data_IF_420121959933
#
_entry.id   IF_420121959933
#
_cell.length_a   1.000
_cell.length_b   1.000
_cell.length_c   1.000
_cell.angle_alpha   90.00
_cell.angle_beta   90.00
_cell.angle_gamma   90.00
#
_symmetry.space_group_name_H-M   'P 1'
#
loop_
_entity.id
_entity.type
_entity.pdbx_description
1 polymer ?
#
# COMPACT_ATOMS: atom_id res chain seq x y z
N UNK A 1 -40.53 -4.27 -52.39
CA UNK A 1 -38.95 -4.51 -52.29
C UNK A 1 -38.49 -3.08 -50.74
N UNK A 2 -39.47 -2.51 -50.05
CA UNK A 2 -39.13 -1.81 -49.18
C UNK A 2 -39.10 -2.78 -48.03
N UNK A 3 -39.20 -3.75 -48.00
CA UNK A 3 -39.16 -4.64 -46.82
C UNK A 3 -37.49 -5.24 -46.46
N UNK A 4 -36.38 -5.08 -48.04
CA UNK A 4 -35.04 -5.49 -47.79
C UNK A 4 -34.57 -4.21 -47.38
N UNK A 5 -34.52 -2.75 -47.80
CA UNK A 5 -34.31 -1.39 -47.52
C UNK A 5 -34.44 -0.87 -46.17
N UNK A 6 -35.41 -1.69 -45.04
CA UNK A 6 -35.67 -1.61 -43.74
C UNK A 6 -35.19 -2.55 -43.26
N UNK A 7 -35.04 -4.05 -43.54
CA UNK A 7 -33.89 -4.46 -42.53
C UNK A 7 -32.34 -3.86 -42.70
N UNK A 8 -32.13 -3.80 -43.82
CA UNK A 8 -30.86 -3.29 -43.49
C UNK A 8 -30.52 -1.99 -43.42
N UNK A 9 -31.36 -0.89 -42.96
CA UNK A 9 -31.24 0.45 -42.41
C UNK A 9 -31.36 0.24 -40.60
N UNK A 10 -32.32 -0.84 -40.28
CA UNK A 10 -31.86 -1.74 -38.68
C UNK A 10 -31.02 -2.12 -38.49
N UNK A 11 -30.24 -3.36 -39.37
CA UNK A 11 -29.30 -3.98 -38.77
C UNK A 11 -28.07 -3.79 -38.56
N UNK A 12 -27.69 -2.35 -39.56
CA UNK A 12 -26.33 -1.62 -39.39
C UNK A 12 -25.56 -1.23 -38.38
N UNK A 13 -26.46 0.04 -37.75
CA UNK A 13 -26.36 0.61 -36.71
C UNK A 13 -26.12 -0.26 -35.29
N UNK A 14 -27.49 -1.14 -34.90
CA UNK A 14 -27.50 -1.89 -34.23
C UNK A 14 -26.17 -2.78 -33.87
N UNK A 15 -25.45 -3.31 -35.07
CA UNK A 15 -23.98 -4.34 -35.03
C UNK A 15 -23.08 -3.07 -34.64
N UNK A 16 -23.35 -1.73 -34.72
CA UNK A 16 -22.18 -0.91 -34.44
C UNK A 16 -22.29 -0.99 -33.40
N UNK A 17 -23.29 -0.17 -32.46
CA UNK A 17 -24.00 0.00 -31.42
C UNK A 17 -23.04 -1.07 -29.98
N UNK A 18 -23.48 -2.49 -30.91
CA UNK A 18 -23.35 -3.89 -29.95
C UNK A 18 -21.29 -3.89 -30.20
N UNK A 19 -20.61 -3.32 -30.86
CA UNK A 19 -19.41 -3.11 -31.23
C UNK A 19 -18.70 -2.74 -29.58
N UNK A 20 -19.42 -1.16 -30.19
CA UNK A 20 -18.94 -0.41 -29.14
C UNK A 20 -19.31 -0.76 -27.42
N UNK A 21 -20.48 -1.17 -27.58
CA UNK A 21 -20.93 -1.71 -26.23
C UNK A 21 -19.69 -2.79 -25.76
N UNK A 22 -19.23 -3.80 -26.49
CA UNK A 22 -18.60 -4.41 -26.41
C UNK A 22 -17.03 -4.12 -25.97
N UNK A 23 -16.94 -3.79 -26.46
CA UNK A 23 -15.17 -2.67 -26.74
C UNK A 23 -15.11 -1.71 -25.25
N UNK A 24 -16.38 -1.17 -24.76
CA UNK A 24 -16.30 -0.46 -23.51
C UNK A 24 -16.44 -1.27 -22.54
N UNK A 25 -17.08 -2.35 -22.59
CA UNK A 25 -17.05 -3.09 -21.56
C UNK A 25 -15.83 -3.61 -21.10
N UNK A 26 -15.31 -4.61 -22.40
CA UNK A 26 -13.93 -4.78 -22.38
C UNK A 26 -12.59 -3.46 -21.24
N UNK A 27 -12.95 -2.69 -21.68
CA UNK A 27 -12.07 -1.73 -21.62
C UNK A 27 -12.47 -1.34 -19.82
N UNK A 28 -13.29 -1.01 -19.64
CA UNK A 28 -14.26 -1.09 -18.11
C UNK A 28 -13.59 -2.04 -17.31
N UNK A 29 -13.96 -3.66 -17.76
CA UNK A 29 -13.23 -4.61 -16.80
C UNK A 29 -12.06 -4.67 -16.97
N UNK A 30 -11.05 -4.23 -17.74
CA UNK A 30 -9.57 -4.06 -17.50
C UNK A 30 -9.03 -2.81 -16.41
N UNK A 31 -10.18 -1.74 -16.66
CA UNK A 31 -9.85 -0.75 -15.81
C UNK A 31 -9.88 -0.98 -14.36
N UNK A 32 -11.24 -2.01 -14.09
CA UNK A 32 -11.56 -2.11 -12.83
C UNK A 32 -10.44 -3.52 -12.08
N UNK A 33 -10.09 -4.05 -13.00
CA UNK A 33 -9.36 -5.04 -12.62
C UNK A 33 -8.11 -4.34 -12.04
N UNK A 34 -7.18 -3.53 -12.91
CA UNK A 34 -5.79 -3.16 -13.12
C UNK A 34 -6.31 -2.26 -11.54
N UNK A 35 -7.27 -1.44 -11.41
CA UNK A 35 -7.44 -0.81 -10.25
C UNK A 35 -7.32 -1.82 -8.86
N UNK A 36 -8.14 -3.14 -8.75
CA UNK A 36 -8.19 -3.79 -7.65
C UNK A 36 -6.50 -4.62 -7.55
N UNK A 37 -5.77 -4.97 -8.68
CA UNK A 37 -4.56 -5.60 -8.57
C UNK A 37 -3.15 -4.19 -7.61
N UNK A 38 -3.64 -2.71 -8.15
CA UNK A 38 -2.90 -1.56 -7.46
C UNK A 38 -3.93 -1.83 -5.93
N UNK A 39 -5.12 -1.29 -5.75
CA UNK A 39 -5.46 -1.55 -3.97
C UNK A 39 -4.90 -2.35 -3.39
N UNK A 40 -5.04 -3.58 -4.03
CA UNK A 40 -4.35 -5.17 -3.59
C UNK A 40 -2.66 -5.28 -2.80
N UNK A 41 -2.00 -4.53 -4.00
CA UNK A 41 -0.64 -4.49 -3.56
C UNK A 41 -0.35 -3.18 -2.68
N UNK A 42 -1.23 -2.24 -2.89
CA UNK A 42 -0.55 -0.72 -1.91
C UNK A 42 -1.05 -1.50 -0.04
N UNK A 43 -2.38 -2.24 -0.10
CA UNK A 43 -2.68 -3.15 1.11
C UNK A 43 -2.04 -4.20 1.53
N UNK A 44 -1.32 -4.73 0.81
CA UNK A 44 -0.26 -5.65 0.99
C UNK A 44 0.97 -4.91 1.62
N UNK A 45 1.70 -3.89 1.16
CA UNK A 45 2.39 -2.94 1.56
C UNK A 45 2.39 -2.41 2.69
N UNK A 46 1.02 -2.25 3.02
CA UNK A 46 0.83 -1.31 3.96
C UNK A 46 0.61 -2.38 5.18
N UNK A 47 0.13 -3.23 5.19
CA UNK A 47 -0.01 -4.28 6.15
C UNK A 47 1.45 -5.06 6.40
N UNK A 48 2.50 -4.99 5.67
CA UNK A 48 3.54 -5.46 5.77
C UNK A 48 4.94 -4.20 6.38
N UNK A 49 4.26 -2.85 6.42
CA UNK A 49 4.54 -2.17 6.73
C UNK A 49 4.24 -2.09 8.81
N UNK A 50 2.80 -2.06 8.79
CA UNK A 50 2.02 -2.68 9.77
C UNK A 50 2.56 -3.37 10.62
N UNK A 51 3.02 -4.68 10.50
CA UNK A 51 4.11 -5.81 11.31
C UNK A 51 5.52 -5.16 11.74
N UNK A 52 6.16 -4.51 11.00
CA UNK A 52 6.83 -4.31 11.19
C UNK A 52 7.02 -3.02 12.13
N UNK A 53 6.02 -1.99 12.29
CA UNK A 53 5.88 -1.12 13.27
C UNK A 53 5.52 -1.62 14.43
N UNK A 54 4.85 -2.67 14.82
CA UNK A 54 4.24 -3.30 15.82
C UNK A 54 5.28 -3.92 16.65
N UNK A 55 7.04 -4.29 16.16
CA UNK A 55 7.76 -4.54 16.94
C UNK A 55 8.29 -3.41 17.43
N UNK A 56 8.48 -2.31 17.19
CA UNK A 56 9.02 -1.23 18.04
C UNK A 56 7.69 -0.52 18.36
N UNK A 57 6.72 -0.44 18.78
CA UNK A 57 5.10 -0.17 19.69
C UNK A 57 5.35 -1.03 20.85
N UNK A 58 5.13 -2.12 20.48
CA UNK A 58 5.39 -3.07 21.98
C UNK A 58 6.86 -2.92 22.55
N UNK A 59 7.97 -2.85 21.93
CA UNK A 59 9.25 -2.58 22.60
C UNK A 59 9.23 -1.26 23.23
N UNK A 60 8.40 -0.28 22.52
CA UNK A 60 8.76 0.89 23.44
C UNK A 60 7.83 1.29 24.88
N UNK A 61 6.30 -0.01 24.89
CA UNK A 61 5.56 0.38 25.61
C UNK A 61 6.15 -0.63 26.50
N UNK A 62 6.99 -1.69 26.70
CA UNK A 62 7.59 -2.56 27.63
C UNK A 62 8.49 -1.67 28.60
N UNK A 63 9.27 -0.94 27.81
CA UNK A 63 10.60 -0.02 28.04
C UNK A 63 10.15 0.83 28.76
N UNK A 64 8.96 1.93 28.57
CA UNK A 64 8.17 2.68 28.65
C UNK A 64 7.60 2.44 30.84
N UNK A 65 7.20 1.35 30.73
CA UNK A 65 6.97 0.66 32.02
C UNK A 65 7.38 -0.22 32.86
N UNK A 66 8.60 -0.07 32.15
CA UNK A 66 9.61 -0.84 32.97
C UNK A 66 9.42 -2.45 33.10
N UNK A 67 8.69 -2.88 31.90
CA UNK A 67 8.31 -4.11 32.64
C UNK A 67 9.23 -5.51 32.02
N UNK A 68 9.33 -6.24 32.41
CA UNK A 68 10.14 -7.43 31.45
C UNK A 68 9.24 -7.85 30.20
N UNK A 69 10.44 -7.73 29.16
CA UNK A 69 9.62 -8.24 27.92
C UNK A 69 10.21 -9.58 27.88
N UNK A 70 9.21 -10.51 27.48
CA UNK A 70 9.38 -11.96 27.12
C UNK A 70 10.27 -11.97 25.94
N UNK A 71 11.31 -13.21 26.33
CA UNK A 71 12.31 -13.58 25.17
C UNK A 71 11.24 -14.44 23.94
N UNK A 72 9.98 -14.52 24.94
CA UNK A 72 9.20 -15.41 23.48
C UNK A 72 8.35 -14.33 22.63
N UNK A 73 7.63 -13.31 23.29
CA UNK A 73 7.49 -12.40 22.92
C UNK A 73 8.49 -11.57 22.04
N UNK A 74 9.40 -11.49 22.41
CA UNK A 74 10.56 -10.49 21.62
C UNK A 74 10.99 -11.57 20.24
N UNK A 75 10.53 -13.14 20.08
CA UNK A 75 11.13 -13.69 19.18
C UNK A 75 9.59 -13.79 18.23
N UNK A 76 8.39 -13.45 18.72
CA UNK A 76 7.49 -13.72 17.60
C UNK A 76 7.47 -12.29 17.09
N UNK A 77 7.68 -11.19 18.07
CA UNK A 77 7.68 -9.40 16.92
C UNK A 77 8.61 -9.61 16.26
N UNK A 78 9.79 -10.33 16.47
CA UNK A 78 11.03 -10.19 15.54
C UNK A 78 10.80 -10.87 13.85
N UNK A 79 10.05 -12.33 14.51
CA UNK A 79 9.72 -13.04 13.13
C UNK A 79 8.96 -12.04 12.50
N UNK A 80 7.70 -11.73 12.98
CA UNK A 80 6.72 -11.43 12.16
C UNK A 80 7.50 -9.73 11.43
N UNK A 81 8.12 -8.57 12.42
CA UNK A 81 9.21 -7.62 11.64
C UNK A 81 9.85 -8.09 10.52
N UNK A 82 10.20 -9.56 10.35
CA UNK A 82 11.08 -10.36 9.16
C UNK A 82 10.31 -10.66 8.25
N UNK A 83 9.36 -11.13 8.43
CA UNK A 83 8.11 -11.16 7.52
C UNK A 83 7.28 -10.05 7.08
N UNK A 84 7.34 -8.95 7.72
CA UNK A 84 7.08 -7.83 7.19
C UNK A 84 7.66 -7.07 5.79
N UNK A 85 9.26 -7.26 6.34
CA UNK A 85 10.70 -6.46 5.54
C UNK A 85 10.48 -7.94 4.52
N UNK A 86 10.03 -9.27 4.43
CA UNK A 86 10.30 -10.25 3.31
C UNK A 86 8.96 -9.67 2.47
N UNK A 87 7.95 -9.41 2.74
CA UNK A 87 6.96 -9.05 1.79
C UNK A 87 7.27 -7.85 1.10
N UNK A 88 7.43 -7.50 1.90
CA UNK A 88 7.76 -5.83 1.32
C UNK A 88 9.05 -5.58 0.02
N UNK A 89 9.66 -6.60 0.04
CA UNK A 89 10.76 -6.73 -1.05
C UNK A 89 10.32 -7.39 -1.95
N UNK A 90 9.63 -8.39 -1.85
CA UNK A 90 8.46 -9.10 -2.53
C UNK A 90 7.57 -8.32 -3.28
N UNK A 91 6.90 -7.22 -2.97
CA UNK A 91 6.03 -6.37 -3.63
C UNK A 91 6.83 -5.06 -4.42
N UNK A 92 8.19 -5.19 -3.87
CA UNK A 92 9.05 -4.02 -4.61
C UNK A 92 9.66 -5.19 -5.75
N UNK A 93 10.00 -6.02 -6.11
CA UNK A 93 10.51 -7.23 -7.07
C UNK A 93 9.60 -7.63 -8.38
N UNK A 94 7.69 -7.89 -7.65
CA UNK A 94 6.67 -7.91 -8.42
C UNK A 94 5.94 -7.02 -8.91
N UNK A 95 5.66 -5.81 -7.86
CA UNK A 95 5.49 -4.26 -7.82
C UNK A 95 5.68 -3.81 -9.14
N UNK A 96 6.82 -3.78 -10.10
CA UNK A 96 6.99 -3.13 -11.05
C UNK A 96 6.26 -3.28 -12.28
N UNK A 97 4.91 -4.20 -12.05
CA UNK A 97 4.02 -4.53 -13.29
C UNK A 97 2.60 -3.59 -12.80
N UNK A 98 2.83 -3.72 -11.68
CA UNK A 98 1.07 -2.69 -10.95
C UNK A 98 1.17 -1.46 -10.25
N UNK A 99 2.51 -1.25 -9.50
CA UNK A 99 2.66 -0.19 -9.26
C UNK A 99 3.24 1.17 -9.70
N UNK A 100 3.19 2.21 -9.87
CA UNK A 100 3.73 3.09 -10.28
C UNK A 100 4.85 3.43 -10.03
N UNK A 101 6.34 3.64 -10.69
CA UNK A 101 7.90 3.56 -10.40
C UNK A 101 8.17 4.66 -9.67
N UNK A 102 7.29 5.72 -9.26
CA UNK A 102 7.61 6.32 -8.11
C UNK A 102 7.43 5.81 -6.55
N UNK A 103 6.27 5.02 -6.59
CA UNK A 103 5.84 4.26 -5.63
C UNK A 103 6.96 3.53 -5.26
N UNK A 104 7.57 2.35 -6.32
CA UNK A 104 8.49 1.55 -5.92
C UNK A 104 9.83 1.96 -5.64
N UNK A 105 10.45 3.38 -6.02
CA UNK A 105 11.47 3.94 -5.92
C UNK A 105 11.14 4.51 -4.17
N UNK A 106 9.93 4.76 -3.84
CA UNK A 106 9.49 5.58 -2.62
C UNK A 106 9.71 4.21 -1.50
N UNK A 107 9.39 3.28 -1.61
CA UNK A 107 9.15 1.91 -0.55
C UNK A 107 10.82 1.37 -0.75
N UNK A 108 11.68 1.43 -1.97
CA UNK A 108 12.75 1.32 -1.78
C UNK A 108 13.95 1.99 -0.88
N UNK A 109 13.47 3.41 -1.02
CA UNK A 109 14.05 4.40 -0.30
C UNK A 109 13.58 4.29 1.57
N UNK A 110 12.42 4.26 1.82
CA UNK A 110 11.89 3.91 3.26
C UNK A 110 12.91 2.34 3.42
N UNK A 111 12.68 1.20 3.04
CA UNK A 111 13.53 0.21 3.06
C UNK A 111 15.01 0.44 3.73
N UNK A 112 15.78 0.99 3.06
CA UNK A 112 17.20 1.78 2.81
C UNK A 112 17.25 2.24 3.78
N UNK A 113 16.25 4.03 4.18
CA UNK A 113 16.42 4.45 5.46
C UNK A 113 16.23 3.76 6.62
N UNK A 114 15.12 2.81 7.11
CA UNK A 114 14.78 1.58 7.91
C UNK A 114 16.04 0.96 8.26
N UNK A 115 16.78 0.79 7.24
CA UNK A 115 18.20 -0.20 7.34
C UNK A 115 19.34 0.84 7.88
N UNK A 116 18.98 1.61 7.37
CA UNK A 116 20.40 2.42 7.92
C UNK A 116 20.23 3.13 9.68
N UNK A 117 18.59 3.47 9.78
CA UNK A 117 18.40 3.86 11.42
C UNK A 117 19.31 2.44 12.50
N UNK A 118 18.70 1.30 12.18
CA UNK A 118 18.90 -0.14 12.21
C UNK A 118 20.32 -0.29 12.77
N UNK A 119 21.60 0.56 12.14
CA UNK A 119 23.11 0.71 11.94
C UNK A 119 23.47 1.13 13.38
N UNK A 120 22.80 1.94 14.22
CA UNK A 120 23.35 2.67 14.91
C UNK A 120 23.53 2.01 16.14
N UNK A 121 24.55 2.17 17.49
CA UNK A 121 25.06 1.43 18.31
C UNK A 121 24.19 1.50 19.58
N UNK A 122 23.40 2.75 19.63
CA UNK A 122 22.21 2.41 20.28
C UNK A 122 21.19 2.25 20.23
N UNK A 123 20.73 0.92 20.24
CA UNK A 123 19.55 0.05 20.51
C UNK A 123 18.29 1.09 20.36
N UNK A 124 17.85 1.40 21.48
CA UNK A 124 17.07 2.78 21.91
C UNK A 124 16.64 3.44 20.79
N UNK A 125 17.79 4.37 20.56
CA UNK A 125 17.53 5.31 19.53
C UNK A 125 17.30 4.65 17.88
N UNK A 126 18.01 4.07 17.78
CA UNK A 126 17.55 2.97 16.39
C UNK A 126 16.60 2.61 16.18
N UNK A 127 16.14 1.64 17.28
CA UNK A 127 14.14 1.41 17.22
C UNK A 127 13.13 2.82 17.40
N UNK A 128 13.48 3.88 17.92
CA UNK A 128 13.03 5.12 17.53
C UNK A 128 12.72 5.41 16.27
N UNK A 129 13.99 5.36 15.68
CA UNK A 129 14.65 6.71 14.45
C UNK A 129 13.82 5.55 13.38
N UNK A 130 14.03 3.97 13.23
CA UNK A 130 13.53 3.44 12.72
C UNK A 130 11.50 3.59 13.11
N UNK A 131 11.14 3.53 14.47
CA UNK A 131 9.88 3.47 13.83
C UNK A 131 9.19 5.33 13.61
N UNK A 132 10.05 6.00 13.32
CA UNK A 132 9.89 6.94 12.91
C UNK A 132 9.84 7.37 11.48
N UNK A 133 10.47 6.56 10.47
CA UNK A 133 10.95 6.20 9.50
C UNK A 133 9.86 5.73 8.75
N UNK A 134 9.59 4.23 9.71
CA UNK A 134 8.57 3.81 8.88
C UNK A 134 7.04 4.07 8.96
N UNK A 135 6.81 5.00 10.30
CA UNK A 135 5.40 6.09 10.12
C UNK A 135 5.20 6.88 8.96
N UNK A 136 6.43 8.04 8.71
CA UNK A 136 6.73 8.75 7.44
C UNK A 136 6.63 7.96 6.19
N UNK A 137 7.28 6.66 6.23
CA UNK A 137 7.14 5.89 5.05
C UNK A 137 5.38 5.65 4.70
N UNK A 138 4.89 5.34 5.85
CA UNK A 138 3.34 4.90 5.77
C UNK A 138 2.32 5.91 5.18
N UNK A 139 2.51 7.10 5.77
CA UNK A 139 1.91 8.44 5.34
C UNK A 139 2.33 8.68 4.13
N UNK A 140 3.25 8.87 3.73
CA UNK A 140 3.64 9.22 2.60
C UNK A 140 3.01 8.00 1.47
N UNK A 141 3.00 6.72 1.49
CA UNK A 141 2.39 5.71 0.88
C UNK A 141 0.94 5.77 0.68
N UNK A 142 0.58 6.20 1.65
CA UNK A 142 -1.16 6.26 2.06
C UNK A 142 -1.24 7.59 1.20
N UNK A 143 -0.53 8.80 1.23
CA UNK A 143 -0.91 9.75 -0.04
C UNK A 143 -0.73 9.30 -1.34
N UNK A 144 0.44 8.58 -1.62
CA UNK A 144 0.86 7.57 -2.99
C UNK A 144 -0.45 7.44 -3.75
N UNK A 145 -1.27 6.25 -2.40
CA UNK A 145 -2.12 5.11 -2.76
C UNK A 145 -3.48 6.14 -2.96
N UNK A 146 -3.53 7.21 -2.35
CA UNK A 146 -4.93 8.05 -2.58
C UNK A 146 -4.99 8.67 -3.97
N UNK A 147 -3.55 8.95 -4.40
CA UNK A 147 -3.74 9.87 -5.77
C UNK A 147 -3.28 8.60 -6.72
N UNK A 148 -3.03 7.26 -6.28
CA UNK A 148 -3.23 6.91 -7.67
C UNK A 148 -4.18 6.24 -7.63
N UNK A 149 -4.57 5.87 -7.30
CA UNK A 149 -6.28 4.85 -6.77
C UNK A 149 -7.49 6.13 -7.19
N UNK A 150 -7.38 7.36 -7.44
CA UNK A 150 -8.36 8.46 -7.58
C UNK A 150 -9.16 8.92 -6.61
N UNK A 151 -8.50 8.40 -4.98
CA UNK A 151 -9.28 8.51 -3.73
C UNK A 151 -9.52 10.07 -3.22
N UNK A 152 -8.86 11.04 -3.88
CA UNK A 152 -8.90 11.99 -3.40
C UNK A 152 -9.51 13.23 -2.99
N UNK A 153 -11.18 13.05 -3.14
CA UNK A 153 -12.09 13.24 -2.75
C UNK A 153 -13.18 12.45 -1.97
N UNK A 154 -12.73 11.12 -1.54
CA UNK A 154 -13.37 10.29 -0.82
C UNK A 154 -12.74 10.28 0.63
N UNK A 155 -13.75 11.41 1.86
CA UNK A 155 -13.54 11.56 2.91
C UNK A 155 -12.04 11.91 3.64
N UNK A 156 -12.14 13.28 3.73
CA UNK A 156 -11.57 13.41 5.01
C UNK A 156 -12.18 12.79 6.24
N UNK A 157 -11.31 11.76 5.87
CA UNK A 157 -11.27 10.90 7.84
C UNK A 157 -10.39 11.77 8.22
N UNK A 158 -10.19 12.46 9.38
CA UNK A 158 -9.36 12.71 10.40
C UNK A 158 -8.36 11.87 10.93
N UNK A 159 -7.26 12.04 10.22
CA UNK A 159 -5.91 10.96 10.16
C UNK A 159 -5.71 11.56 11.79
N UNK A 160 -5.70 10.12 12.41
CA UNK A 160 -4.71 9.75 13.78
C UNK A 160 -4.80 11.02 14.90
N UNK A 161 -5.22 11.46 15.67
CA UNK A 161 -4.88 12.35 17.02
C UNK A 161 -2.83 12.23 16.49
N UNK A 162 -2.06 13.16 16.43
CA UNK A 162 -0.74 13.59 16.46
C UNK A 162 -0.72 13.60 17.73
N UNK A 163 -0.05 12.50 17.80
CA UNK A 163 0.64 12.20 19.48
C UNK A 163 1.43 13.61 20.06
N UNK A 164 0.60 14.63 20.65
CA UNK A 164 1.12 15.87 21.51
C UNK A 164 1.92 15.00 21.99
N UNK A 165 3.19 16.11 21.73
CA UNK A 165 4.76 15.76 22.25
C UNK A 165 4.30 16.10 23.93
N UNK A 166 4.16 15.49 24.51
CA UNK A 166 4.43 16.20 26.04
C UNK A 166 5.81 16.47 26.62
N UNK A 167 6.11 17.94 26.59
CA UNK A 167 7.15 18.57 27.19
C UNK A 167 7.40 17.65 28.52
#
# INVERSE_FOLDING_TARGET
MDYVLNAITGLGPSLIIAGIAAYLAVWQFRRQKHWEHRFSAYMAILNALYMMTEYSSVFFEAEQNSMPFPDDQKKILAKRYREGQDELWKQVAIGGLVLPRGTIKSIQELLNAARSAQNTMDLLKANADESDVLFRGIETLVAAARKDLGLRDLYLLPMLPRREQSK
#
